data_IF_844749783858
#
_entry.id   IF_844749783858
#
_cell.length_a   1.000
_cell.length_b   1.000
_cell.length_c   1.000
_cell.angle_alpha   90.00
_cell.angle_beta   90.00
_cell.angle_gamma   90.00
#
_symmetry.space_group_name_H-M   'P 1'
#
loop_
_entity.id
_entity.type
_entity.pdbx_description
1 polymer ?
#
# COMPACT_ATOMS: atom_id res chain seq x y z
N UNK A 1 39.05 -6.95 59.31
CA UNK A 1 38.49 -8.07 59.48
C UNK A 1 37.60 -8.47 59.32
N UNK A 2 37.11 -9.34 58.71
CA UNK A 2 35.64 -10.27 58.20
C UNK A 2 35.38 -9.84 56.92
N UNK A 3 35.50 -10.83 56.48
CA UNK A 3 35.14 -12.18 55.69
C UNK A 3 34.06 -11.42 53.93
N UNK A 4 34.92 -11.85 53.16
CA UNK A 4 34.34 -11.74 51.87
C UNK A 4 34.30 -13.70 51.47
N UNK A 5 32.85 -13.94 51.53
CA UNK A 5 32.82 -15.74 51.04
C UNK A 5 31.65 -16.10 50.25
N UNK A 6 31.42 -16.12 49.10
CA UNK A 6 30.30 -16.87 48.99
C UNK A 6 29.02 -15.63 48.06
N UNK A 7 28.57 -15.59 46.76
CA UNK A 7 27.56 -16.15 46.17
C UNK A 7 28.21 -15.95 44.70
N UNK A 8 28.56 -17.20 44.53
CA UNK A 8 28.96 -18.07 43.41
C UNK A 8 28.14 -19.26 43.25
N UNK A 9 27.19 -19.06 42.92
CA UNK A 9 26.47 -20.32 42.72
C UNK A 9 24.52 -20.18 42.84
N UNK A 10 24.09 -19.26 41.82
CA UNK A 10 22.51 -19.10 41.48
C UNK A 10 22.51 -18.16 40.01
N UNK A 11 23.32 -18.57 39.02
CA UNK A 11 23.48 -18.14 37.72
C UNK A 11 23.23 -19.59 36.65
N UNK A 12 23.00 -20.73 37.23
CA UNK A 12 21.96 -21.50 35.97
C UNK A 12 21.03 -21.78 36.37
N UNK A 13 20.01 -21.74 34.84
CA UNK A 13 18.50 -22.05 35.08
C UNK A 13 17.49 -20.96 34.66
N UNK A 14 17.62 -19.88 34.08
CA UNK A 14 16.44 -19.40 33.33
C UNK A 14 16.41 -19.45 31.80
N UNK A 15 17.41 -20.53 31.36
CA UNK A 15 16.30 -21.00 30.12
C UNK A 15 14.95 -20.45 30.13
N UNK A 16 15.48 -18.79 29.12
CA UNK A 16 14.01 -18.17 28.77
C UNK A 16 12.81 -18.85 28.95
N UNK A 17 11.73 -18.38 29.87
CA UNK A 17 10.41 -18.36 29.01
C UNK A 17 10.18 -16.92 28.41
N UNK A 18 10.68 -17.07 27.04
CA UNK A 18 9.98 -16.36 26.39
C UNK A 18 8.39 -16.14 26.41
N UNK A 19 7.83 -15.05 26.27
CA UNK A 19 6.42 -15.48 26.11
C UNK A 19 5.30 -15.75 25.08
N UNK A 20 4.49 -16.53 25.34
CA UNK A 20 4.08 -17.08 24.09
C UNK A 20 4.01 -16.56 22.85
N UNK A 21 3.51 -15.20 23.06
CA UNK A 21 3.47 -14.65 21.75
C UNK A 21 4.32 -14.03 20.93
N UNK A 22 5.74 -13.81 21.78
CA UNK A 22 7.49 -13.82 21.37
C UNK A 22 7.80 -15.26 20.46
N UNK A 23 7.35 -16.26 20.73
CA UNK A 23 7.58 -17.50 20.38
C UNK A 23 6.86 -17.69 18.87
N UNK A 24 5.44 -17.31 18.85
CA UNK A 24 4.77 -17.22 17.58
C UNK A 24 5.61 -16.42 16.48
N UNK A 25 5.68 -15.29 17.18
CA UNK A 25 6.42 -14.39 15.66
C UNK A 25 8.29 -14.60 15.39
N UNK A 26 8.65 -14.95 15.85
CA UNK A 26 10.13 -15.76 16.45
C UNK A 26 9.95 -17.29 14.72
N UNK A 27 9.39 -18.20 15.29
CA UNK A 27 8.59 -19.11 14.73
C UNK A 27 8.36 -18.59 13.25
N UNK A 28 7.21 -17.40 13.23
CA UNK A 28 7.25 -16.84 11.69
C UNK A 28 7.81 -16.61 11.05
N UNK A 29 9.03 -15.82 11.35
CA UNK A 29 10.59 -14.95 10.46
C UNK A 29 10.64 -16.41 10.58
N UNK A 30 11.07 -17.25 10.93
CA UNK A 30 12.19 -18.76 10.47
C UNK A 30 11.43 -19.51 9.83
N UNK A 31 10.20 -19.55 9.85
CA UNK A 31 9.46 -20.86 8.96
C UNK A 31 8.15 -20.06 8.42
N UNK A 32 7.99 -19.17 7.46
CA UNK A 32 7.00 -18.23 6.75
C UNK A 32 5.72 -19.91 6.31
N UNK A 33 4.72 -19.49 6.32
CA UNK A 33 3.72 -20.08 5.68
C UNK A 33 4.32 -20.32 4.29
N UNK A 34 3.58 -21.66 3.55
CA UNK A 34 3.31 -21.89 1.54
C UNK A 34 2.47 -20.69 1.28
N UNK A 35 1.20 -20.99 2.04
CA UNK A 35 0.15 -19.83 1.76
C UNK A 35 -0.98 -19.11 2.45
N UNK A 36 -1.13 -18.21 2.29
CA UNK A 36 -2.04 -17.78 3.22
C UNK A 36 -3.70 -17.97 2.87
N UNK A 37 -3.75 -18.52 1.90
CA UNK A 37 -5.14 -18.63 1.24
C UNK A 37 -5.64 -20.41 2.27
N UNK A 38 -4.36 -20.98 2.86
CA UNK A 38 -4.92 -22.42 3.65
C UNK A 38 -5.17 -21.84 5.05
N UNK A 39 -5.74 -21.51 5.10
CA UNK A 39 -6.26 -21.30 6.74
C UNK A 39 -6.06 -22.26 8.10
N UNK A 40 -5.67 -23.38 7.38
CA UNK A 40 -5.56 -25.28 8.33
C UNK A 40 -6.53 -25.11 9.05
N UNK A 41 -7.78 -24.69 8.76
CA UNK A 41 -8.93 -25.29 9.20
C UNK A 41 -9.79 -24.35 10.70
N UNK A 42 -8.51 -23.12 10.50
CA UNK A 42 -9.12 -21.94 11.54
C UNK A 42 -10.47 -21.19 10.63
N UNK A 43 -11.47 -21.08 11.34
CA UNK A 43 -12.32 -20.72 11.01
C UNK A 43 -12.20 -18.55 10.47
N UNK A 44 -12.77 -18.03 9.70
CA UNK A 44 -13.00 -16.66 9.18
C UNK A 44 -13.20 -16.19 10.34
N UNK A 45 -14.20 -16.20 11.05
CA UNK A 45 -15.11 -15.22 12.30
C UNK A 45 -13.60 -15.37 13.43
N UNK A 46 -12.52 -16.04 13.35
CA UNK A 46 -11.42 -16.14 14.46
C UNK A 46 -10.36 -14.98 13.76
N UNK A 47 -9.77 -15.14 12.78
CA UNK A 47 -9.59 -14.04 11.96
C UNK A 47 -9.83 -13.01 12.48
N UNK A 48 -10.87 -12.68 12.09
CA UNK A 48 -11.66 -11.10 11.88
C UNK A 48 -11.87 -10.53 13.43
N UNK A 49 -12.07 -11.35 14.39
CA UNK A 49 -12.28 -11.19 15.86
C UNK A 49 -10.27 -10.78 16.45
N UNK A 50 -9.81 -11.84 15.74
CA UNK A 50 -8.34 -11.10 15.87
C UNK A 50 -7.88 -9.56 15.13
N UNK A 51 -8.16 -9.37 13.73
CA UNK A 51 -7.63 -8.32 13.37
C UNK A 51 -8.67 -7.68 13.68
N UNK A 52 -9.81 -7.29 14.18
CA UNK A 52 -10.27 -6.28 14.69
C UNK A 52 -9.61 -5.95 16.03
N UNK A 53 -9.56 -6.77 17.18
CA UNK A 53 -8.62 -6.57 18.20
C UNK A 53 -7.10 -5.96 18.00
N UNK A 54 -6.42 -6.41 17.08
CA UNK A 54 -5.42 -6.27 16.88
C UNK A 54 -4.83 -4.71 15.97
N UNK A 55 -6.22 -3.89 15.39
CA UNK A 55 -6.35 -3.01 14.72
C UNK A 55 -6.50 -2.15 15.54
N UNK A 56 -7.23 -2.37 17.08
CA UNK A 56 -7.04 -1.00 17.53
C UNK A 56 -5.60 -1.19 18.59
N UNK A 57 -5.20 -2.21 19.08
CA UNK A 57 -3.74 -2.48 19.60
C UNK A 57 -2.65 -1.40 18.86
N UNK A 58 -2.89 -1.85 17.89
CA UNK A 58 -1.63 -1.49 17.07
C UNK A 58 -1.98 -0.25 16.36
N UNK A 59 -3.13 0.65 16.90
CA UNK A 59 -3.36 2.15 17.17
C UNK A 59 -3.58 2.19 15.13
N UNK A 60 -4.25 1.14 14.34
CA UNK A 60 -3.84 1.43 12.79
C UNK A 60 -4.87 2.50 12.55
N UNK A 61 -5.63 3.35 13.56
CA UNK A 61 -6.31 4.45 12.46
C UNK A 61 -5.44 5.58 12.88
N UNK A 62 -4.86 5.53 13.94
CA UNK A 62 -3.62 7.38 14.49
C UNK A 62 -2.90 6.42 13.05
N UNK A 63 -2.18 5.60 12.94
CA UNK A 63 -1.05 5.38 11.81
C UNK A 63 -1.63 5.35 10.48
N UNK A 64 -2.84 5.68 10.14
CA UNK A 64 -3.72 5.88 9.14
C UNK A 64 -3.29 7.26 8.62
N UNK A 65 -3.48 8.33 9.41
CA UNK A 65 -3.96 9.52 9.43
C UNK A 65 -2.68 9.89 9.65
N UNK A 66 -1.37 9.52 10.15
CA UNK A 66 -0.04 9.76 9.73
C UNK A 66 0.53 9.27 8.21
N UNK A 67 0.10 8.18 7.69
CA UNK A 67 0.61 8.26 6.20
C UNK A 67 -0.65 8.78 5.42
N UNK A 68 -1.73 9.55 5.46
CA UNK A 68 -2.42 10.23 4.99
C UNK A 68 -1.78 11.61 4.87
N UNK A 69 -0.81 11.88 5.89
CA UNK A 69 -0.59 13.16 6.01
C UNK A 69 0.79 13.34 5.10
N UNK A 70 1.89 12.07 5.40
CA UNK A 70 2.86 11.71 4.31
C UNK A 70 2.28 11.44 2.90
N UNK A 71 1.16 11.04 2.58
CA UNK A 71 0.60 10.93 1.19
C UNK A 71 0.52 12.11 0.37
N UNK A 72 -0.40 13.27 1.19
CA UNK A 72 -0.74 14.78 1.22
C UNK A 72 0.76 15.42 0.78
N UNK A 73 1.69 15.32 1.82
CA UNK A 73 2.93 15.67 1.52
C UNK A 73 3.80 15.80 0.29
N UNK A 74 3.89 14.02 -0.03
CA UNK A 74 4.21 13.69 -1.25
C UNK A 74 3.58 13.97 -2.61
N UNK A 75 2.24 14.13 -2.56
CA UNK A 75 1.68 14.71 -3.77
C UNK A 75 2.41 16.12 -4.48
N UNK A 76 2.61 17.06 -4.07
CA UNK A 76 2.84 18.46 -4.41
C UNK A 76 4.54 18.38 -5.02
N UNK A 77 5.37 17.41 -4.50
CA UNK A 77 6.45 17.04 -5.49
C UNK A 77 6.44 16.32 -6.59
N UNK A 78 5.00 15.75 -6.36
CA UNK A 78 4.77 14.73 -7.60
C UNK A 78 4.61 15.00 -8.35
N UNK A 79 3.42 15.88 -8.15
CA UNK A 79 2.56 17.29 -9.05
C UNK A 79 3.34 18.06 -10.01
N UNK A 80 4.76 18.62 -8.80
CA UNK A 80 5.27 19.30 -10.24
C UNK A 80 6.82 18.54 -10.77
N UNK A 81 6.99 17.14 -10.60
CA UNK A 81 7.40 16.02 -11.12
C UNK A 81 6.79 15.89 -12.76
N UNK A 82 5.67 15.67 -12.76
CA UNK A 82 4.68 15.02 -13.23
C UNK A 82 4.02 16.04 -14.49
N UNK A 83 3.99 17.76 -13.94
CA UNK A 83 3.95 18.53 -14.31
C UNK A 83 5.11 18.73 -15.54
N UNK A 84 6.22 18.89 -14.96
CA UNK A 84 7.11 18.94 -15.67
C UNK A 84 7.63 18.55 -16.87
N UNK A 85 7.21 17.19 -16.50
CA UNK A 85 7.68 15.43 -17.99
C UNK A 85 6.49 16.08 -19.06
N UNK A 86 5.38 16.81 -18.24
CA UNK A 86 4.42 17.02 -19.39
C UNK A 86 4.78 18.19 -20.35
N UNK A 87 5.25 19.10 -19.13
CA UNK A 87 5.59 20.46 -19.80
C UNK A 87 6.67 19.82 -20.91
N UNK A 88 7.78 19.14 -20.94
CA UNK A 88 8.94 19.10 -22.15
C UNK A 88 8.01 18.54 -23.29
N UNK A 89 7.21 17.25 -22.86
CA UNK A 89 6.53 16.57 -23.83
C UNK A 89 5.40 17.58 -24.07
N UNK A 90 4.45 18.38 -23.89
CA UNK A 90 3.17 18.97 -24.29
C UNK A 90 3.35 19.53 -25.60
N UNK A 91 3.84 19.27 -26.52
CA UNK A 91 3.27 19.71 -28.05
C UNK A 91 2.52 18.75 -28.41
N UNK A 92 2.47 17.28 -27.90
CA UNK A 92 1.81 16.26 -28.26
C UNK A 92 1.00 15.57 -27.24
N UNK A 93 0.49 16.00 -26.30
CA UNK A 93 -0.12 15.63 -25.07
C UNK A 93 -1.05 16.01 -24.58
N UNK A 94 -2.11 16.62 -25.42
CA UNK A 94 -3.45 17.47 -24.89
C UNK A 94 -4.25 15.83 -24.93
N UNK A 95 -4.52 15.09 -25.43
CA UNK A 95 -5.51 14.16 -25.50
C UNK A 95 -4.85 13.24 -24.27
N UNK A 96 -3.71 12.79 -24.44
CA UNK A 96 -2.86 12.18 -22.97
C UNK A 96 -3.64 12.80 -21.45
N UNK A 97 -3.58 14.01 -21.58
CA UNK A 97 -4.03 14.68 -20.88
C UNK A 97 -5.33 14.73 -20.10
N UNK A 98 -7.02 14.44 -21.36
CA UNK A 98 -8.37 14.80 -20.57
C UNK A 98 -8.30 13.17 -20.09
N UNK A 99 -7.81 12.24 -20.97
CA UNK A 99 -7.71 10.62 -20.52
C UNK A 99 -7.56 10.54 -19.26
N UNK A 100 -6.28 11.04 -19.10
CA UNK A 100 -5.91 11.24 -17.51
C UNK A 100 -6.59 11.11 -16.27
N UNK A 101 -7.62 13.17 -16.62
CA UNK A 101 -8.00 13.41 -15.95
C UNK A 101 -9.43 12.58 -15.61
N UNK A 102 -9.78 12.08 -16.91
CA UNK A 102 -10.93 10.95 -16.50
C UNK A 102 -10.91 9.58 -15.56
N UNK A 103 -9.76 8.88 -15.41
CA UNK A 103 -9.24 7.78 -15.05
C UNK A 103 -9.06 8.73 -13.56
N UNK A 104 -8.35 9.69 -13.21
CA UNK A 104 -8.50 10.23 -12.03
C UNK A 104 -9.17 10.59 -11.50
N UNK A 105 -10.19 10.97 -11.72
CA UNK A 105 -11.90 11.25 -11.68
C UNK A 105 -12.58 10.04 -11.11
N UNK A 106 -12.11 8.87 -11.65
CA UNK A 106 -12.81 7.57 -11.02
C UNK A 106 -12.28 7.49 -10.19
N UNK A 107 -10.72 7.97 -9.46
CA UNK A 107 -11.05 7.38 -8.07
C UNK A 107 -10.65 8.52 -7.12
N UNK A 108 -10.15 9.65 -7.44
CA UNK A 108 -10.25 10.85 -6.45
C UNK A 108 -11.35 12.01 -6.64
N UNK A 109 -11.90 12.01 -5.44
CA UNK A 109 -13.03 13.06 -5.39
C UNK A 109 -13.10 14.41 -6.20
N UNK A 110 -14.03 14.74 -7.00
CA UNK A 110 -13.93 15.51 -8.06
C UNK A 110 -13.85 17.55 -7.44
N UNK A 111 -14.17 17.52 -5.98
CA UNK A 111 -13.76 18.55 -5.52
C UNK A 111 -12.61 19.10 -5.36
N UNK A 112 -11.53 17.83 -5.02
CA UNK A 112 -9.59 17.46 -5.24
C UNK A 112 -9.43 17.17 -6.14
N UNK A 113 -9.89 16.99 -7.03
CA UNK A 113 -9.51 17.30 -8.48
C UNK A 113 -9.54 18.58 -9.49
N UNK A 114 -9.93 19.43 -8.89
CA UNK A 114 -10.11 20.83 -9.05
C UNK A 114 -8.77 21.77 -8.61
N UNK A 115 -8.42 20.62 -7.57
CA UNK A 115 -7.11 21.80 -6.98
C UNK A 115 -6.06 21.39 -7.60
N UNK A 116 -5.88 20.18 -8.01
CA UNK A 116 -4.59 19.11 -8.38
C UNK A 116 -4.28 19.60 -9.96
N UNK A 117 -5.46 20.20 -10.33
CA UNK A 117 -5.73 20.70 -12.15
C UNK A 117 -4.90 21.97 -12.19
N UNK A 118 -5.38 22.93 -10.86
CA UNK A 118 -4.80 24.42 -10.63
C UNK A 118 -3.42 24.20 -10.43
N UNK A 119 -2.94 23.38 -9.27
CA UNK A 119 -1.41 23.25 -9.34
C UNK A 119 -1.07 22.25 -10.37
N UNK A 120 -1.08 21.39 -11.68
CA UNK A 120 -0.51 21.11 -12.44
C UNK A 120 -0.73 22.28 -13.88
N UNK A 121 -1.34 22.62 -14.19
CA UNK A 121 -1.54 23.73 -14.97
C UNK A 121 -0.53 24.86 -14.49
N UNK A 122 -0.47 25.41 -13.37
CA UNK A 122 0.40 26.65 -12.95
C UNK A 122 2.23 25.98 -12.89
N UNK A 123 2.13 24.68 -12.44
CA UNK A 123 3.62 24.25 -12.36
C UNK A 123 4.12 24.30 -13.91
N UNK A 124 3.07 23.75 -15.03
CA UNK A 124 3.57 23.05 -16.44
C UNK A 124 4.18 24.29 -17.12
N UNK A 125 3.35 25.67 -16.86
CA UNK A 125 3.44 26.32 -17.25
C UNK A 125 4.92 27.59 -17.02
N UNK A 126 5.54 27.12 -15.54
CA UNK A 126 6.84 27.41 -15.43
C UNK A 126 8.16 26.24 -15.64
N UNK A 127 8.08 25.65 -16.17
CA UNK A 127 8.63 24.33 -16.43
C UNK A 127 9.88 24.57 -17.39
N UNK A 128 11.17 24.78 -16.45
CA UNK A 128 12.39 24.33 -17.02
C UNK A 128 13.34 23.76 -17.03
N UNK A 129 14.16 22.80 -17.72
CA UNK A 129 14.52 21.50 -17.55
C UNK A 129 15.40 21.14 -16.16
N UNK A 130 16.29 22.82 -15.65
CA UNK A 130 16.69 22.49 -14.71
C UNK A 130 15.68 22.43 -13.79
N UNK A 131 14.33 22.85 -13.27
CA UNK A 131 13.26 22.53 -12.68
C UNK A 131 12.98 20.99 -12.52
N UNK A 132 13.11 20.44 -14.29
CA UNK A 132 12.37 19.41 -13.72
C UNK A 132 13.53 18.21 -13.28
N UNK A 133 14.26 18.34 -12.81
CA UNK A 133 15.49 17.52 -12.65
C UNK A 133 15.43 17.82 -10.86
N UNK A 134 15.15 18.62 -10.65
CA UNK A 134 15.40 19.44 -9.23
C UNK A 134 14.17 18.85 -8.56
N UNK A 135 12.91 18.47 -9.56
CA UNK A 135 11.67 18.37 -8.98
C UNK A 135 11.36 16.59 -8.95
N UNK A 136 12.05 16.05 -10.18
CA UNK A 136 12.31 14.14 -9.72
C UNK A 136 13.16 14.45 -8.52
N UNK A 137 13.84 14.18 -8.52
CA UNK A 137 14.53 14.49 -6.95
C UNK A 137 13.99 15.04 -5.62
N UNK A 138 13.08 16.15 -5.67
CA UNK A 138 12.46 16.45 -4.38
C UNK A 138 11.09 15.02 -4.82
N UNK A 139 10.80 15.39 -5.74
CA UNK A 139 9.42 13.88 -5.54
C UNK A 139 9.93 12.93 -4.74
N UNK A 140 11.17 11.75 -5.56
CA UNK A 140 11.36 10.75 -5.56
C UNK A 140 11.77 10.81 -3.63
N UNK A 141 12.60 11.74 -3.09
CA UNK A 141 12.82 12.17 -1.79
C UNK A 141 11.50 11.94 -0.88
N UNK A 142 10.52 13.01 -1.41
CA UNK A 142 9.05 13.57 -0.35
C UNK A 142 8.41 11.87 -0.52
N UNK A 143 8.08 11.33 -1.38
CA UNK A 143 7.43 9.91 -1.84
C UNK A 143 8.16 9.09 -1.17
N UNK A 144 9.84 8.74 -1.21
CA UNK A 144 10.33 8.04 -0.06
C UNK A 144 10.42 8.13 1.50
N UNK A 145 9.99 9.45 2.01
CA UNK A 145 9.15 9.41 3.68
C UNK A 145 7.63 8.82 3.64
N UNK A 146 7.03 8.92 3.00
CA UNK A 146 5.68 8.11 2.95
C UNK A 146 6.20 6.70 2.60
N UNK A 147 6.89 6.24 2.03
CA UNK A 147 7.13 4.55 2.09
C UNK A 147 7.90 4.53 3.13
N UNK A 148 8.80 5.11 3.84
CA UNK A 148 9.83 5.09 5.25
C UNK A 148 8.53 4.57 6.03
N UNK A 149 6.96 5.82 6.10
CA UNK A 149 6.51 5.88 7.28
C UNK A 149 5.74 4.32 7.10
N UNK A 150 4.79 4.03 5.67
CA UNK A 150 4.49 2.55 5.31
C UNK A 150 5.53 1.37 6.16
N UNK A 151 6.60 1.51 6.03
CA UNK A 151 7.61 0.65 6.17
C UNK A 151 7.85 0.07 8.13
N UNK A 152 7.32 1.54 8.71
CA UNK A 152 7.38 1.68 10.08
C UNK A 152 6.07 0.72 10.58
N UNK A 153 4.91 1.59 9.62
CA UNK A 153 3.83 1.38 10.25
C UNK A 153 3.18 -0.43 9.95
N UNK A 154 4.25 -0.99 8.78
CA UNK A 154 3.93 -2.40 8.70
C UNK A 154 4.71 -3.03 9.79
N UNK A 155 6.07 -2.78 9.97
CA UNK A 155 7.09 -3.47 11.26
C UNK A 155 5.86 -3.50 12.22
N UNK A 156 5.21 -2.55 12.96
CA UNK A 156 4.46 -2.47 13.78
C UNK A 156 3.43 -3.57 13.64
N UNK A 157 2.67 -3.75 12.45
CA UNK A 157 1.73 -4.69 11.74
C UNK A 157 2.01 -6.16 12.56
N UNK A 158 2.86 -6.35 11.77
CA UNK A 158 3.68 -8.13 11.62
C UNK A 158 4.34 -7.78 12.88
N UNK A 159 4.26 -6.82 13.89
CA UNK A 159 5.52 -7.84 15.26
C UNK A 159 7.22 -7.53 15.33
N UNK A 160 7.42 -6.79 14.04
CA UNK A 160 8.53 -6.75 13.27
C UNK A 160 9.93 -5.62 13.97
N UNK A 161 10.75 -6.26 15.00
CA UNK A 161 11.45 -4.82 15.58
C UNK A 161 12.94 -4.76 14.19
N UNK A 162 12.38 -3.14 14.20
CA UNK A 162 13.64 -3.09 13.14
C UNK A 162 14.87 -2.77 13.39
N UNK A 163 15.99 -3.78 12.68
CA UNK A 163 17.55 -4.54 13.06
C UNK A 163 18.06 -3.55 11.91
N UNK A 164 17.71 -3.13 10.80
CA UNK A 164 18.31 -2.54 9.66
C UNK A 164 19.01 -0.97 10.66
N UNK A 165 20.14 -0.71 10.06
CA UNK A 165 20.38 0.67 10.29
C UNK A 165 19.76 1.71 9.82
N UNK A 166 19.74 3.12 9.93
CA UNK A 166 18.70 3.88 9.51
C UNK A 166 19.31 3.90 7.85
N UNK A 167 20.57 4.08 7.23
CA UNK A 167 21.03 4.10 6.47
C UNK A 167 20.26 3.33 5.08
N UNK A 168 20.30 1.48 5.67
CA UNK A 168 19.87 0.15 4.92
C UNK A 168 18.24 0.75 4.71
N UNK A 169 17.48 0.98 5.87
CA UNK A 169 16.24 1.46 5.43
C UNK A 169 15.64 2.85 5.05
N UNK A 170 16.21 3.34 4.64
CA UNK A 170 16.26 4.62 3.64
C UNK A 170 16.60 4.13 2.44
N UNK A 171 17.16 3.35 1.89
CA UNK A 171 18.07 2.87 0.40
C UNK A 171 16.79 2.11 0.22
N UNK A 172 16.52 1.28 0.70
CA UNK A 172 14.77 0.36 0.66
C UNK A 172 13.55 0.91 0.70
N UNK A 173 13.39 2.41 1.32
CA UNK A 173 12.54 3.21 0.83
C UNK A 173 12.23 4.23 -0.35
N UNK A 174 13.39 4.73 -0.88
CA UNK A 174 13.93 5.13 -2.54
C UNK A 174 13.55 4.04 -2.99
N UNK A 175 14.53 2.53 -2.86
CA UNK A 175 14.39 1.59 -4.32
C UNK A 175 12.52 1.25 -4.20
N UNK A 176 11.88 1.01 -3.30
CA UNK A 176 10.64 0.66 -3.10
C UNK A 176 9.79 1.93 -3.93
N UNK A 177 10.01 3.00 -3.83
CA UNK A 177 9.29 3.93 -3.95
C UNK A 177 9.35 3.89 -5.43
N UNK A 178 10.58 3.79 -5.94
CA UNK A 178 11.32 4.10 -7.67
C UNK A 178 10.22 2.43 -8.33
N UNK A 179 9.81 1.88 -7.74
CA UNK A 179 9.41 0.47 -8.47
C UNK A 179 7.85 0.36 -8.36
N UNK A 180 7.47 1.34 -7.05
CA UNK A 180 5.78 1.67 -7.19
C UNK A 180 6.05 2.74 -8.06
N UNK A 181 6.69 3.71 -8.04
CA UNK A 181 6.37 4.72 -9.41
C UNK A 181 6.54 4.13 -10.55
N UNK A 182 7.46 3.19 -10.90
CA UNK A 182 7.61 2.81 -12.32
C UNK A 182 5.97 1.47 -12.71
N UNK A 183 5.80 1.03 -11.49
CA UNK A 183 4.10 0.25 -11.85
C UNK A 183 3.44 0.79 -11.95
N UNK A 184 2.61 2.02 -10.77
CA UNK A 184 1.63 3.01 -11.10
C UNK A 184 1.93 3.82 -12.37
N UNK A 185 3.34 3.99 -13.30
CA UNK A 185 3.00 4.60 -14.40
C UNK A 185 3.07 3.12 -15.59
N UNK A 186 2.97 2.12 -15.34
CA UNK A 186 2.95 1.31 -16.17
C UNK A 186 1.52 0.79 -16.26
N UNK A 187 0.42 1.02 -14.84
CA UNK A 187 -0.72 0.80 -14.97
C UNK A 187 -1.29 1.99 -15.30
N UNK A 188 -1.16 2.86 -15.69
CA UNK A 188 -1.56 4.47 -16.30
C UNK A 188 -1.50 3.98 -18.10
N UNK A 189 -0.22 4.03 -18.05
CA UNK A 189 0.13 3.57 -19.37
C UNK A 189 -0.84 2.46 -19.98
N UNK A 190 -1.36 1.50 -19.12
CA UNK A 190 -1.88 0.29 -19.74
C UNK A 190 -3.64 0.62 -19.89
N UNK A 191 -4.39 1.59 -19.03
CA UNK A 191 -5.73 2.21 -19.30
C UNK A 191 -5.38 3.36 -19.86
N UNK A 192 -4.65 4.11 -20.26
CA UNK A 192 -4.47 5.02 -21.55
C UNK A 192 -4.46 4.38 -22.65
N UNK A 193 -3.43 3.17 -23.04
CA UNK A 193 -3.38 2.46 -24.01
C UNK A 193 -4.68 1.57 -24.90
N UNK A 194 -5.45 0.86 -23.37
CA UNK A 194 -6.50 0.33 -23.72
C UNK A 194 -8.04 1.63 -24.17
N UNK A 195 -7.93 2.62 -23.98
CA UNK A 195 -8.59 3.43 -24.08
C UNK A 195 -7.91 4.30 -25.85
N UNK A 196 -6.96 4.49 -26.08
CA UNK A 196 -6.64 4.35 -27.16
C UNK A 196 -6.67 3.07 -28.42
N UNK A 197 -6.34 1.90 -27.66
CA UNK A 197 -6.92 0.82 -28.71
C UNK A 197 -8.76 0.73 -28.93
N UNK A 198 -9.48 0.98 -28.07
CA UNK A 198 -10.97 1.34 -27.96
C UNK A 198 -10.85 2.54 -29.15
N UNK A 199 -10.63 3.49 -29.50
CA UNK A 199 -10.61 4.72 -30.20
C UNK A 199 -10.63 3.91 -31.78
N UNK A 200 -9.27 4.04 -31.94
CA UNK A 200 -8.74 3.22 -33.17
C UNK A 200 -9.77 1.95 -33.57
N UNK A 201 -10.33 1.20 -32.79
CA UNK A 201 -10.93 0.08 -33.24
C UNK A 201 -12.41 0.45 -34.04
N UNK A 202 -12.83 1.51 -33.32
CA UNK A 202 -14.31 2.21 -33.28
C UNK A 202 -14.01 2.74 -34.64
N UNK A 203 -13.20 3.55 -34.97
CA UNK A 203 -12.90 4.04 -36.26
C UNK A 203 -12.48 3.33 -37.64
N UNK A 204 -11.82 1.94 -36.93
CA UNK A 204 -11.67 1.06 -38.25
C UNK A 204 -12.29 -0.34 -38.44
N UNK A 205 -13.19 -0.58 -37.40
CA UNK A 205 -14.43 -1.56 -38.00
C UNK A 205 -15.50 -0.87 -38.29
N UNK A 206 -15.95 -1.32 -39.77
CA UNK A 206 -17.37 -1.15 -40.42
C UNK A 206 -18.58 -1.67 -39.56
N UNK A 207 -18.51 -2.68 -39.13
CA UNK A 207 -19.35 -3.67 -38.76
C UNK A 207 -19.48 -2.24 -36.99
N UNK A 208 -20.77 -1.66 -36.50
CA UNK A 208 -20.91 -1.05 -35.31
C UNK A 208 -21.28 -2.18 -33.85
N UNK A 209 -21.75 -2.80 -34.44
CA UNK A 209 -21.13 -4.47 -33.24
C UNK A 209 -20.57 -4.79 -33.07
N UNK A 210 -19.55 -5.38 -34.10
CA UNK A 210 -18.14 -5.62 -33.93
C UNK A 210 -17.11 -4.46 -33.21
N UNK A 211 -17.14 -3.44 -33.75
CA UNK A 211 -16.45 -1.89 -32.92
C UNK A 211 -16.88 -2.18 -31.67
N UNK A 212 -18.41 -2.17 -31.05
CA UNK A 212 -18.43 -1.71 -29.67
C UNK A 212 -18.27 -2.88 -29.22
N UNK A 213 -18.44 -4.52 -29.20
CA UNK A 213 -17.36 -5.56 -28.35
C UNK A 213 -16.17 -5.88 -28.44
N UNK A 214 -15.26 -5.09 -29.69
CA UNK A 214 -13.77 -5.23 -29.82
C UNK A 214 -13.32 -4.16 -28.63
N UNK A 215 -14.02 -2.43 -28.72
CA UNK A 215 -13.77 -1.56 -27.70
C UNK A 215 -14.17 -2.17 -26.16
N UNK A 216 -15.13 -2.72 -25.79
CA UNK A 216 -15.46 -3.40 -24.60
C UNK A 216 -14.45 -4.25 -24.41
N UNK A 217 -13.93 -5.35 -25.02
CA UNK A 217 -12.43 -6.04 -24.94
C UNK A 217 -11.51 -5.59 -24.35
N UNK A 218 -11.41 -4.67 -24.73
CA UNK A 218 -10.04 -4.22 -24.89
C UNK A 218 -9.99 -2.85 -23.45
N UNK A 219 -11.06 -2.01 -23.15
CA UNK A 219 -11.49 -1.97 -21.57
C UNK A 219 -11.18 -2.84 -20.73
N UNK A 220 -11.82 -3.98 -20.80
CA UNK A 220 -12.09 -5.18 -19.90
C UNK A 220 -10.51 -5.80 -19.85
N UNK A 221 -9.88 -5.95 -20.99
CA UNK A 221 -8.41 -6.24 -20.94
C UNK A 221 -7.40 -5.01 -20.26
N UNK A 222 -7.60 -4.22 -20.21
CA UNK A 222 -7.27 -2.91 -19.73
C UNK A 222 -7.05 -2.65 -17.89
N UNK A 223 -8.44 -2.78 -17.93
CA UNK A 223 -8.55 -2.73 -16.51
C UNK A 223 -8.01 -4.07 -15.52
N UNK A 224 -8.24 -4.91 -16.12
CA UNK A 224 -7.79 -6.77 -15.53
C UNK A 224 -6.28 -6.52 -15.57
N UNK A 225 -5.04 -5.82 -16.19
CA UNK A 225 -3.99 -5.92 -16.48
C UNK A 225 -4.13 -4.39 -14.80
N UNK A 226 -4.14 -3.31 -15.14
CA UNK A 226 -4.03 -2.14 -14.11
C UNK A 226 -4.26 -2.83 -12.62
N UNK A 227 -5.88 -3.89 -12.40
CA UNK A 227 -5.96 -4.26 -11.06
C UNK A 227 -4.50 -5.43 -10.86
N UNK A 228 -4.23 -6.26 -11.77
CA UNK A 228 -3.21 -7.16 -11.67
C UNK A 228 -1.74 -6.27 -11.28
N UNK A 229 -1.80 -5.16 -11.71
CA UNK A 229 -0.94 -4.24 -11.75
C UNK A 229 -0.72 -3.55 -10.11
N UNK A 230 -1.66 -3.25 -9.60
CA UNK A 230 -2.18 -2.35 -8.32
C UNK A 230 -1.79 -3.83 -7.57
N UNK A 231 -2.65 -4.75 -7.57
CA UNK A 231 -2.59 -6.15 -6.94
C UNK A 231 -0.89 -6.24 -6.19
N UNK A 232 -0.22 -6.55 -7.47
CA UNK A 232 1.60 -6.57 -7.58
C UNK A 232 2.55 -4.96 -6.45
N UNK A 233 1.51 -3.69 -6.62
CA UNK A 233 1.83 -3.05 -6.27
C UNK A 233 1.75 -3.36 -4.28
N UNK A 234 0.84 -3.91 -4.16
CA UNK A 234 0.75 -4.14 -2.33
C UNK A 234 1.79 -5.37 -2.28
N UNK A 235 1.41 -6.60 -3.44
CA UNK A 235 2.60 -7.15 -3.23
C UNK A 235 4.12 -7.30 -2.60
N UNK A 236 4.12 -6.22 -3.37
CA UNK A 236 5.90 -5.28 -3.00
C UNK A 236 5.69 -4.42 -2.01
N UNK A 237 4.60 -4.04 -1.40
CA UNK A 237 4.71 -3.02 -0.61
C UNK A 237 5.18 -4.22 1.27
N UNK A 238 3.80 -5.02 0.94
CA UNK A 238 3.90 -6.29 1.91
C UNK A 238 5.32 -7.08 2.17
N UNK A 239 5.93 -7.51 1.01
CA UNK A 239 7.19 -8.41 1.28
C UNK A 239 8.54 -7.32 1.13
N UNK A 240 8.78 -6.28 0.78
CA UNK A 240 10.35 -5.15 0.83
C UNK A 240 9.96 -4.27 1.96
N UNK A 241 8.30 -4.28 2.07
CA UNK A 241 8.02 -2.69 3.15
C UNK A 241 8.85 -3.41 4.56
N UNK A 242 8.43 -4.34 5.08
CA UNK A 242 8.70 -4.54 6.35
C UNK A 242 9.95 -5.29 6.20
N UNK A 243 10.56 -5.10 7.61
CA UNK A 243 12.56 -4.93 8.16
C UNK A 243 12.54 -7.07 8.20
N UNK A 244 11.84 -7.50 7.64
CA UNK A 244 11.65 -9.01 7.80
C UNK A 244 13.02 -9.42 6.59
N UNK A 245 14.24 -10.36 7.18
CA UNK A 245 14.64 -10.56 6.34
C UNK A 245 14.82 -12.22 5.79
N UNK A 246 13.45 -12.98 5.65
CA UNK A 246 13.59 -14.27 4.96
C UNK A 246 11.53 -14.52 4.81
N UNK A 247 11.17 -13.36 4.16
CA UNK A 247 9.78 -13.65 3.50
C UNK A 247 9.78 -13.84 2.48
N UNK A 248 8.62 -14.84 2.04
CA UNK A 248 8.62 -15.60 0.79
C UNK A 248 7.52 -14.49 -0.36
N UNK A 249 7.74 -14.37 -1.62
CA UNK A 249 7.17 -13.55 -2.28
C UNK A 249 5.74 -14.38 -2.18
N UNK A 250 4.50 -13.33 -2.15
CA UNK A 250 3.36 -13.78 -2.52
C UNK A 250 2.42 -12.94 -3.63
N UNK A 251 1.98 -13.18 -4.45
CA UNK A 251 1.75 -12.01 -5.47
C UNK A 251 0.29 -11.72 -5.34
N UNK A 252 -0.29 -12.67 -4.46
CA UNK A 252 -1.51 -12.32 -3.94
C UNK A 252 -2.01 -12.81 -2.60
N UNK A 253 -2.10 -12.02 -1.48
CA UNK A 253 -2.37 -12.50 -0.30
C UNK A 253 -4.25 -12.74 0.02
N UNK A 254 -4.42 -12.83 0.98
CA UNK A 254 -6.04 -12.52 1.28
C UNK A 254 -6.54 -11.46 1.63
N UNK A 255 -5.12 -10.97 2.90
CA UNK A 255 -5.47 -9.05 2.92
C UNK A 255 -5.28 -8.47 1.92
N UNK A 256 -4.33 -8.65 0.73
CA UNK A 256 -4.20 -7.92 -0.06
C UNK A 256 -5.41 -7.85 -0.80
N UNK A 257 -5.89 -8.64 -1.32
CA UNK A 257 -7.10 -8.94 -2.00
C UNK A 257 -8.52 -8.12 -1.11
N UNK A 258 -8.20 -8.14 0.19
CA UNK A 258 -9.48 -7.67 0.92
C UNK A 258 -9.09 -5.93 1.24
N UNK A 259 -7.77 -5.70 1.04
CA UNK A 259 -7.65 -4.63 1.30
C UNK A 259 -7.39 -3.80 0.13
N UNK A 260 -7.59 -4.17 -1.22
CA UNK A 260 -7.34 -3.45 -2.79
C UNK A 260 -8.98 -3.64 -2.64
N UNK A 261 -10.06 -4.51 -2.33
CA UNK A 261 -11.51 -4.65 -2.39
C UNK A 261 -11.63 -3.44 -1.59
N UNK A 262 -11.79 -3.27 -0.70
CA UNK A 262 -11.93 -2.35 0.64
C UNK A 262 -11.38 -1.42 0.02
N UNK A 263 -10.76 -1.00 0.05
CA UNK A 263 -9.98 0.21 -1.07
C UNK A 263 -10.79 0.60 -2.47
N UNK A 264 -11.34 0.00 -3.09
CA UNK A 264 -12.17 0.30 -4.16
C UNK A 264 -13.54 0.87 -3.51
N UNK A 265 -14.27 -0.23 -2.63
CA UNK A 265 -15.62 0.03 -1.54
C UNK A 265 -15.27 1.53 -1.01
N UNK A 266 -14.17 1.48 -0.58
CA UNK A 266 -13.94 2.98 0.51
C UNK A 266 -14.01 4.44 -0.15
N UNK A 267 -13.34 4.41 -1.60
CA UNK A 267 -13.52 4.91 -2.33
C UNK A 267 -14.75 5.42 -3.12
N UNK A 268 -15.50 4.40 -3.63
CA UNK A 268 -16.83 4.47 -3.92
C UNK A 268 -17.97 5.34 -3.12
N UNK A 269 -17.29 4.72 -1.70
CA UNK A 269 -18.90 5.14 -0.51
C UNK A 269 -18.00 6.50 -0.35
N UNK A 270 -17.09 6.87 -0.46
CA UNK A 270 -16.43 8.64 -0.33
C UNK A 270 -16.80 9.46 -1.35
N UNK A 271 -17.02 8.72 -2.72
CA UNK A 271 -17.00 9.60 -3.36
C UNK A 271 -18.95 9.71 -3.44
N UNK A 272 -19.75 8.64 -3.06
CA UNK A 272 -21.10 9.00 -2.67
C UNK A 272 -21.18 9.91 -1.36
N UNK A 273 -20.61 10.08 -0.37
CA UNK A 273 -20.66 10.86 0.46
C UNK A 273 -20.71 12.25 0.07
N UNK A 274 -19.37 12.43 -0.32
CA UNK A 274 -19.27 13.50 -1.04
C UNK A 274 -20.40 14.37 -1.87
N UNK A 275 -20.65 13.28 -2.53
CA UNK A 275 -22.09 13.54 -3.32
C UNK A 275 -23.38 14.00 -2.63
N UNK A 276 -23.99 13.52 -1.53
CA UNK A 276 -24.82 13.70 -0.63
C UNK A 276 -24.62 15.04 0.03
N UNK A 277 -23.06 15.73 0.46
CA UNK A 277 -22.55 16.11 1.60
C UNK A 277 -22.00 17.07 1.23
N UNK A 278 -22.43 17.81 -0.08
CA UNK A 278 -21.56 18.91 -0.69
C UNK A 278 -20.97 20.38 -0.06
N UNK A 279 -20.83 20.04 1.31
CA UNK A 279 -20.78 21.08 2.89
C UNK A 279 -19.52 21.49 2.92
N UNK A 280 -18.15 20.90 2.08
CA UNK A 280 -17.60 21.40 2.61
C UNK A 280 -16.81 22.38 1.88
N UNK A 281 -16.96 22.32 0.51
CA UNK A 281 -16.55 23.26 -0.28
C UNK A 281 -17.15 24.91 0.01
N UNK A 282 -18.33 24.83 0.70
CA UNK A 282 -19.57 25.91 0.99
C UNK A 282 -19.09 26.32 2.35
N UNK A 283 -18.03 25.68 3.64
CA UNK A 283 -18.00 25.80 4.71
C UNK A 283 -16.47 26.25 4.76
N UNK A 284 -15.58 25.31 4.55
CA UNK A 284 -14.01 25.57 4.12
C UNK A 284 -13.70 26.67 2.77
N UNK A 285 -14.28 26.68 1.86
CA UNK A 285 -14.04 27.36 0.07
C UNK A 285 -12.36 26.75 -0.04
N UNK A 286 -11.31 27.09 -0.46
CA UNK A 286 -10.29 26.25 -0.85
C UNK A 286 -9.57 25.23 0.13
N UNK A 287 -9.81 25.67 1.16
CA UNK A 287 -9.48 24.25 2.18
C UNK A 287 -10.13 23.22 1.91
N UNK A 288 -11.67 23.20 1.78
CA UNK A 288 -12.14 21.58 1.65
C UNK A 288 -11.14 20.90 1.01
N UNK A 289 -11.02 21.23 -0.68
CA UNK A 289 -10.35 20.31 -1.39
C UNK A 289 -9.47 19.72 -0.38
N UNK A 290 -8.38 20.59 0.51
CA UNK A 290 -7.38 19.38 1.20
C UNK A 290 -7.65 18.65 2.21
N UNK A 291 -8.70 19.10 2.94
CA UNK A 291 -9.59 17.82 3.58
C UNK A 291 -9.87 17.14 3.15
N UNK A 292 -10.74 17.02 2.01
CA UNK A 292 -11.22 15.71 1.28
C UNK A 292 -10.28 15.50 0.60
N UNK A 293 -8.82 15.59 0.23
CA UNK A 293 -7.55 14.74 -0.22
C UNK A 293 -6.75 13.91 1.05
N UNK A 294 -6.76 14.83 2.15
CA UNK A 294 -6.47 14.40 3.06
C UNK A 294 -7.43 13.06 3.44
N UNK A 295 -8.36 13.15 3.96
CA UNK A 295 -9.50 12.28 4.22
C UNK A 295 -9.50 10.56 3.15
N UNK A 296 -9.58 11.10 1.99
CA UNK A 296 -9.42 10.15 0.82
C UNK A 296 -7.96 9.07 1.00
N UNK A 297 -6.61 10.03 1.53
CA UNK A 297 -5.62 9.34 1.87
C UNK A 297 -5.34 8.47 3.28
N UNK A 298 -6.45 8.96 4.31
CA UNK A 298 -6.14 8.07 5.19
C UNK A 298 -7.11 7.38 4.64
N UNK A 299 -7.96 6.94 4.53
CA UNK A 299 -9.15 5.93 3.78
C UNK A 299 -8.27 5.00 2.78
N UNK A 300 -7.05 4.90 2.20
CA UNK A 300 -6.59 4.85 1.34
C UNK A 300 -5.31 3.80 2.17
N UNK A 301 -4.59 4.89 3.15
CA UNK A 301 -3.64 4.47 4.12
C UNK A 301 -4.19 3.11 4.94
N UNK A 302 -5.62 3.76 5.40
CA UNK A 302 -5.97 2.46 6.21
C UNK A 302 -6.59 0.91 5.91
N UNK A 303 -7.14 0.88 4.60
CA UNK A 303 -7.28 0.35 3.75
C UNK A 303 -5.94 -0.87 3.50
N UNK A 304 -5.18 -0.33 2.94
CA UNK A 304 -3.44 -1.09 3.17
C UNK A 304 -3.35 -1.24 4.43
N UNK A 305 -2.93 -0.87 5.42
CA UNK A 305 -2.83 -1.13 6.46
C UNK A 305 -3.72 -2.63 7.63
N UNK A 306 -5.06 -2.18 7.21
CA UNK A 306 -5.96 -3.89 7.12
C UNK A 306 -5.99 -4.74 7.04
N UNK A 307 -5.40 -4.31 5.39
CA UNK A 307 -5.23 -5.32 4.59
C UNK A 307 -3.81 -6.73 4.89
N UNK A 308 -2.89 -5.73 5.30
CA UNK A 308 -1.56 -6.18 6.42
C UNK A 308 -2.35 -7.04 7.50
N UNK A 309 -2.72 -6.10 8.39
CA UNK A 309 -3.14 -6.57 9.36
C UNK A 309 -3.57 -8.16 9.53
N UNK A 310 -4.38 -8.10 8.48
CA UNK A 310 -5.37 -9.48 8.36
C UNK A 310 -4.23 -10.80 7.66
N UNK A 311 -2.89 -10.08 6.99
CA UNK A 311 -2.09 -11.17 6.47
C UNK A 311 -1.45 -11.37 8.13
N UNK A 312 -1.13 -10.89 8.44
CA UNK A 312 -0.41 -11.10 10.20
C UNK A 312 -0.94 -11.55 10.94
N UNK A 313 -2.42 -11.56 11.02
CA UNK A 313 -3.40 -12.63 12.04
C UNK A 313 -3.34 -14.25 11.77
N UNK A 314 -3.39 -14.15 9.73
CA UNK A 314 -3.65 -15.42 9.78
C UNK A 314 -2.15 -15.91 10.21
N UNK A 315 -1.16 -15.34 9.28
CA UNK A 315 0.18 -15.69 9.62
C UNK A 315 0.57 -16.22 11.17
N UNK A 316 -0.01 -15.62 11.90
CA UNK A 316 -0.42 -16.13 13.82
C UNK A 316 -0.76 -17.02 14.50
N UNK A 317 -2.22 -17.04 13.64
CA UNK A 317 -2.90 -18.00 13.95
C UNK A 317 -2.50 -19.80 13.05
N UNK A 318 -2.05 -20.02 12.28
CA UNK A 318 -2.01 -21.06 11.59
C UNK A 318 -0.30 -21.45 12.13
N UNK A 319 0.73 -20.46 12.77
CA UNK A 319 1.84 -20.53 13.41
C UNK A 319 1.77 -21.16 15.27
N UNK A 320 0.91 -20.55 15.39
CA UNK A 320 -0.20 -20.93 16.76
C UNK A 320 -0.34 -22.76 16.35
N UNK A 321 -1.08 -23.12 15.55
CA UNK A 321 -1.72 -24.46 15.45
C UNK A 321 0.03 -25.37 14.94
N UNK A 322 0.39 -24.66 14.48
CA UNK A 322 1.61 -25.84 14.41
C UNK A 322 2.37 -25.94 15.53
N UNK A 323 2.61 -24.51 15.97
CA UNK A 323 3.45 -25.06 17.39
C UNK A 323 2.55 -26.22 18.22
N UNK A 324 1.46 -25.82 18.74
CA UNK A 324 0.26 -27.01 19.44
C UNK A 324 0.47 -28.04 18.85
N UNK A 325 0.34 -28.75 17.23
CA UNK A 325 0.91 -29.60 16.97
C UNK A 325 2.11 -29.91 17.06
N UNK A 326 3.33 -29.39 17.27
CA UNK A 326 4.94 -29.88 17.45
C UNK A 326 4.62 -30.34 18.80
N UNK A 327 4.27 -29.66 19.76
CA UNK A 327 4.03 -30.37 21.52
C UNK A 327 3.29 -30.93 21.13
N UNK A 328 2.40 -31.78 21.41
CA UNK A 328 1.54 -32.95 21.04
C UNK A 328 2.00 -34.15 20.92
N UNK A 329 3.17 -33.67 20.11
CA UNK A 329 4.52 -35.17 19.38
C UNK A 329 4.86 -35.52 20.77
N UNK A 330 4.56 -37.26 20.94
CA UNK A 330 5.76 -36.80 22.51
C UNK A 330 6.85 -37.10 21.48
N UNK A 331 8.30 -37.03 22.83
CA UNK A 331 9.32 -36.99 22.17
C UNK A 331 9.80 -38.70 21.39
N UNK A 332 9.96 -38.50 20.50
CA UNK A 332 10.31 -40.71 19.93
C UNK A 332 11.34 -40.87 21.06
N UNK A 333 10.73 -42.34 21.87
CA UNK A 333 11.71 -43.00 22.40
C UNK A 333 13.09 -43.07 22.03
N UNK A 334 14.27 -42.52 22.42
CA UNK A 334 15.66 -43.07 22.13
C UNK A 334 15.23 -44.30 22.77
N UNK A 335 15.11 -45.44 21.89
CA UNK A 335 15.55 -46.80 22.30
C UNK A 335 16.89 -46.60 21.82
#
# INVERSE_FOLDING_TARGET
MFSHQQSSGMREGVAGSEDPPQRVWDYISRSPLRSLWDLQGIPWRVVAKRTWKSMLADNLLGRSAELGFFFLFALFPTLFSASSILGLAARSASSIYISLLEYMALVVPTSALGMVLTTFNETTAAATSGKLTFGLVASVWSASVGVSAIQEALNTVYKIQERRSYFHARMSAIAVTVVLALLGTLTLACLLGGDFVARVVRNSVSSAMGASVLAFLSHVVAWTIAMSLLALCLAVIYYWAPGVSKRRWRWLTPGGALGMFGWLLASLGFRGYLHFFNFYTVAYGSMGAVIILLMWFYLSAFMLLLGAEINSEIEAAAAECLLAAKNAVPPASTA
#
